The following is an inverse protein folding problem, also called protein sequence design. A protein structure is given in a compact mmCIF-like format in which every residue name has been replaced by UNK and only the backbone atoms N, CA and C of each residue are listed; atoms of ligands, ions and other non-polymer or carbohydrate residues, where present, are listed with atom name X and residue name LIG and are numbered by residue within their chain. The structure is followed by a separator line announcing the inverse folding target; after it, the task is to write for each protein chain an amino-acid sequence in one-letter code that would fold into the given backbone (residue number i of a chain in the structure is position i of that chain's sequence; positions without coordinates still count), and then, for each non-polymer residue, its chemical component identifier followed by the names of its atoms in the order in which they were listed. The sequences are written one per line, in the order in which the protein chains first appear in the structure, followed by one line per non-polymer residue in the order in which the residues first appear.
data_IF_046698185276
#
_entry.id   IF_046698185276
#
_cell.length_a   1.000
_cell.length_b   1.000
_cell.length_c   1.000
_cell.angle_alpha   90.00
_cell.angle_beta   90.00
_cell.angle_gamma   90.00
#
_symmetry.space_group_name_H-M   'P 1'
#
loop_
_entity.id
_entity.type
_entity.pdbx_description
1 polymer ?
#
# COMPACT_ATOMS: atom_id res chain seq x y z
N UNK A 1 12.24 29.50 -19.02
CA UNK A 1 11.11 29.56 -18.20
C UNK A 1 11.05 28.29 -17.47
N UNK A 2 11.29 28.04 -16.25
CA UNK A 2 11.01 26.71 -15.75
C UNK A 2 9.29 26.62 -15.30
N UNK A 3 8.57 26.06 -16.07
CA UNK A 3 7.03 25.91 -15.79
C UNK A 3 7.11 24.87 -14.94
N UNK A 4 7.63 24.74 -13.28
CA UNK A 4 7.08 23.82 -12.21
C UNK A 4 5.73 24.20 -12.10
N UNK A 5 4.85 23.27 -13.23
CA UNK A 5 4.04 22.81 -13.02
C UNK A 5 3.73 22.44 -11.80
N UNK A 6 3.06 23.12 -10.02
CA UNK A 6 2.88 22.96 -9.03
C UNK A 6 2.51 21.07 -9.18
N UNK A 7 2.65 19.84 -9.05
CA UNK A 7 2.16 18.64 -9.09
C UNK A 7 1.12 19.42 -8.31
N UNK A 8 -0.14 19.73 -8.96
CA UNK A 8 -1.18 19.28 -8.40
C UNK A 8 -1.89 18.43 -7.90
N UNK A 9 -1.89 18.21 -6.10
CA UNK A 9 -2.28 16.92 -5.85
C UNK A 9 -3.57 16.24 -6.45
N UNK A 10 -3.59 15.12 -7.21
CA UNK A 10 -5.39 15.03 -8.15
C UNK A 10 -5.78 14.24 -7.23
N UNK A 11 -6.84 13.94 -6.64
CA UNK A 11 -7.30 13.00 -6.17
C UNK A 11 -7.71 11.80 -6.84
N UNK A 12 -7.50 11.79 -8.06
CA UNK A 12 -8.26 10.81 -9.05
C UNK A 12 -6.48 10.13 -8.90
N UNK A 13 -5.34 10.10 -8.60
CA UNK A 13 -4.47 9.51 -8.40
C UNK A 13 -4.25 8.86 -7.32
N UNK A 14 -4.65 9.13 -6.21
CA UNK A 14 -4.69 8.77 -4.89
C UNK A 14 -5.74 7.24 -4.88
N UNK A 15 -6.84 7.51 -6.05
CA UNK A 15 -7.61 6.47 -5.93
C UNK A 15 -7.09 4.86 -6.50
N UNK A 16 -6.36 5.77 -7.85
CA UNK A 16 -5.32 5.19 -8.83
C UNK A 16 -4.60 4.07 -7.98
N UNK A 17 -3.21 4.77 -7.11
CA UNK A 17 -2.63 4.29 -6.30
C UNK A 17 -3.39 3.06 -5.43
N UNK A 18 -4.29 3.50 -4.85
CA UNK A 18 -4.93 2.87 -3.64
C UNK A 18 -5.82 1.49 -4.27
N UNK A 19 -6.31 1.38 -5.62
CA UNK A 19 -7.13 -0.07 -6.07
C UNK A 19 -5.25 -0.58 -6.85
N UNK A 20 -4.45 0.06 -7.07
CA UNK A 20 -3.00 -0.62 -7.34
C UNK A 20 -2.36 -1.31 -6.46
N UNK A 21 -2.32 -1.13 -5.37
CA UNK A 21 -1.76 -1.40 -4.04
C UNK A 21 -2.76 -2.63 -3.46
N UNK A 22 -4.28 -2.18 -3.68
CA UNK A 22 -5.33 -3.14 -3.68
C UNK A 22 -5.25 -4.51 -4.76
N UNK A 23 -4.33 -4.16 -5.93
CA UNK A 23 -4.30 -5.49 -6.55
C UNK A 23 -6.26 -5.51 -7.28
N UNK A 24 -7.05 -4.50 -6.70
CA UNK A 24 -8.31 -4.12 -7.98
C UNK A 24 -8.16 -3.75 -8.96
N UNK A 25 -7.30 -3.57 -9.77
CA UNK A 25 -7.38 -2.86 -11.20
C UNK A 25 -7.79 -4.12 -11.90
N UNK A 26 -8.25 -3.63 -13.11
CA UNK A 26 -8.65 -4.25 -14.46
C UNK A 26 -6.89 -4.66 -15.29
N UNK A 27 -6.82 -5.33 -15.94
CA UNK A 27 -5.60 -5.42 -16.60
C UNK A 27 -5.13 -4.36 -17.66
N UNK A 28 -6.17 -3.74 -18.53
CA UNK A 28 -5.75 -2.81 -19.16
C UNK A 28 -5.30 -1.29 -18.14
N UNK A 29 -6.56 -1.05 -17.51
CA UNK A 29 -6.26 -0.20 -16.62
C UNK A 29 -4.88 -0.17 -15.61
N UNK A 30 -4.35 -1.59 -15.24
CA UNK A 30 -2.82 -1.68 -14.25
C UNK A 30 -1.79 -1.28 -15.11
N UNK A 31 -2.07 -2.00 -16.41
CA UNK A 31 -0.74 -1.62 -17.60
C UNK A 31 -0.88 -0.36 -18.24
N UNK A 32 -1.76 0.94 -18.46
CA UNK A 32 -1.86 2.12 -18.31
C UNK A 32 -1.52 2.74 -16.89
N UNK A 33 -1.62 2.10 -15.92
CA UNK A 33 -1.36 3.04 -14.55
C UNK A 33 0.54 2.93 -14.44
N UNK A 34 0.80 1.40 -15.06
CA UNK A 34 2.67 1.11 -14.74
C UNK A 34 3.12 2.00 -15.92
N UNK A 35 2.21 2.39 -16.95
CA UNK A 35 3.25 3.46 -17.80
C UNK A 35 3.22 4.52 -17.16
N UNK A 36 2.23 5.20 -16.57
CA UNK A 36 2.66 6.82 -15.62
C UNK A 36 3.69 6.30 -14.65
N UNK A 37 3.18 5.27 -14.13
CA UNK A 37 4.77 5.20 -13.18
C UNK A 37 5.96 5.25 -13.51
N UNK A 38 6.01 4.91 -14.73
CA UNK A 38 7.59 5.30 -15.56
C UNK A 38 7.85 6.35 -15.84
N UNK A 39 6.70 6.85 -15.69
CA UNK A 39 7.15 8.54 -16.19
C UNK A 39 7.08 9.59 -14.78
N UNK A 40 6.77 8.96 -13.85
CA UNK A 40 6.95 9.99 -12.81
C UNK A 40 7.43 9.42 -11.54
N UNK A 41 8.56 9.52 -11.11
CA UNK A 41 9.16 8.91 -10.12
C UNK A 41 8.99 9.62 -8.94
N UNK A 42 8.24 10.11 -8.76
CA UNK A 42 7.73 10.28 -7.24
C UNK A 42 6.30 9.58 -6.83
N UNK A 43 5.73 9.29 -8.11
CA UNK A 43 4.36 8.83 -8.37
C UNK A 43 4.37 7.17 -7.50
N UNK A 44 5.61 6.49 -8.54
CA UNK A 44 6.14 5.60 -8.37
C UNK A 44 7.02 5.27 -6.98
N UNK A 45 7.57 6.36 -6.09
CA UNK A 45 8.30 5.88 -4.90
C UNK A 45 6.97 6.01 -3.80
N UNK A 46 5.92 6.73 -4.24
CA UNK A 46 4.34 6.91 -3.69
C UNK A 46 3.97 5.43 -3.59
N UNK A 47 3.61 4.58 -4.54
CA UNK A 47 3.14 3.35 -4.91
C UNK A 47 3.55 2.31 -4.21
N UNK A 48 5.21 2.38 -4.53
CA UNK A 48 6.03 1.28 -4.07
C UNK A 48 5.45 1.46 -2.50
N UNK A 49 6.12 2.63 -1.88
CA UNK A 49 6.08 2.34 -0.50
C UNK A 49 4.83 2.17 -0.01
N UNK A 50 3.47 2.71 -0.46
CA UNK A 50 2.18 2.00 0.34
C UNK A 50 2.16 0.60 -0.27
N UNK A 51 2.68 0.10 -1.06
CA UNK A 51 2.58 -1.42 -1.32
C UNK A 51 3.32 -2.03 -0.03
N UNK A 52 4.57 -1.96 -0.41
CA UNK A 52 5.25 -2.32 1.27
C UNK A 52 4.58 -2.10 2.78
N UNK A 53 4.29 -0.69 2.70
CA UNK A 53 3.42 -0.34 3.95
C UNK A 53 2.05 -1.19 4.14
N UNK A 54 1.60 -1.59 3.30
CA UNK A 54 0.49 -2.51 3.37
C UNK A 54 0.74 -3.64 3.85
N UNK A 55 1.66 -4.34 3.06
CA UNK A 55 2.77 -5.47 3.48
C UNK A 55 3.22 -5.82 5.02
N UNK A 56 3.45 -4.87 5.54
CA UNK A 56 3.93 -4.63 6.81
C UNK A 56 2.83 -4.28 7.85
N UNK A 57 2.14 -3.87 7.54
CA UNK A 57 1.08 -3.63 8.46
C UNK A 57 0.10 -5.20 8.56
N UNK A 58 -0.18 -6.03 7.05
CA UNK A 58 -0.80 -7.24 7.10
C UNK A 58 0.22 -8.14 8.38
N UNK A 59 2.11 -8.38 8.44
CA UNK A 59 2.57 -8.76 9.19
C UNK A 59 2.78 -8.40 10.60
N UNK A 60 2.42 -7.22 10.48
CA UNK A 60 2.64 -6.73 12.39
C UNK A 60 1.17 -7.38 12.48
N UNK A 61 0.12 -7.40 11.74
CA UNK A 61 -1.59 -8.04 12.67
C UNK A 61 -1.16 -9.46 13.07
N UNK A 62 -0.37 -10.32 11.96
CA UNK A 62 -0.53 -11.79 12.21
C UNK A 62 0.20 -12.06 13.54
N UNK A 63 1.63 -11.04 13.57
CA UNK A 63 2.68 -10.93 15.04
C UNK A 63 1.80 -10.55 16.08
N UNK A 64 0.64 -10.05 16.04
CA UNK A 64 -0.36 -9.33 17.53
C UNK A 64 -1.05 -10.46 17.61
N UNK A 65 -1.48 -11.30 16.36
CA UNK A 65 -2.72 -12.16 17.04
C UNK A 65 -2.24 -13.44 17.56
N UNK A 66 -0.71 -14.05 16.90
CA UNK A 66 0.27 -14.83 17.49
C UNK A 66 0.35 -14.47 19.14
N UNK A 67 0.74 -13.14 19.06
CA UNK A 67 1.34 -12.86 20.65
C UNK A 67 -0.49 -13.16 21.39
N UNK A 68 -1.46 -12.47 21.32
CA UNK A 68 -2.53 -12.51 21.94
C UNK A 68 -3.26 -14.04 21.87
N UNK A 69 -2.85 -15.25 20.88
CA UNK A 69 -3.07 -16.19 20.72
C UNK A 69 -2.41 -16.97 22.16
N UNK A 70 -0.95 -16.73 22.26
CA UNK A 70 0.03 -16.98 22.92
C UNK A 70 -0.67 -17.08 24.51
N UNK A 71 -0.75 -16.07 25.07
CA UNK A 71 -1.13 -14.96 26.37
C UNK A 71 -2.31 -15.96 26.83
N UNK A 72 -3.38 -15.95 26.20
CA UNK A 72 -4.47 -16.78 26.44
C UNK A 72 -4.20 -18.12 26.45
N UNK A 73 -3.73 -18.61 25.78
CA UNK A 73 -3.45 -20.38 25.84
C UNK A 73 -2.18 -20.10 27.50
N UNK A 74 -1.21 -19.33 27.27
CA UNK A 74 -0.98 -19.39 28.98
C UNK A 74 -1.60 -19.44 30.26
N UNK A 75 -2.65 -18.72 29.85
CA UNK A 75 -3.37 -18.18 31.15
C UNK A 75 -4.84 -19.46 31.26
N UNK A 76 -4.56 -20.16 30.23
CA UNK A 76 -5.42 -21.26 30.44
C UNK A 76 -4.82 -22.63 30.98
N UNK A 77 -3.88 -22.57 30.58
CA UNK A 77 -3.12 -23.84 31.11
C UNK A 77 -2.36 -23.36 32.70
N UNK A 78 -2.62 -21.89 32.79
CA UNK A 78 -1.96 -21.89 34.68
C UNK A 78 -3.40 -21.36 35.66
N UNK A 79 -4.07 -22.01 34.92
CA UNK A 79 -5.38 -22.41 35.96
C UNK A 79 -6.06 -23.95 36.09
#
# INVERSE_FOLDING_TARGET
MKNFIDKEYHPVIEDFISDYVDENMGSVERETFEEVLVHDDDLRELAFSAKEGKRLMAQFREIKAKKDFTERLLKQIRN
#
